data_IF_068682504959
#
_entry.id   IF_068682504959
#
_cell.length_a   1.000
_cell.length_b   1.000
_cell.length_c   1.000
_cell.angle_alpha   90.00
_cell.angle_beta   90.00
_cell.angle_gamma   90.00
#
_symmetry.space_group_name_H-M   'P 1'
#
loop_
_entity.id
_entity.type
_entity.pdbx_description
1 polymer ?
#
# COMPACT_ATOMS: atom_id res chain seq x y z
N UNK A 1 -40.80 -11.86 12.95
CA UNK A 1 -40.00 -10.88 13.75
C UNK A 1 -38.61 -10.47 13.34
N UNK A 2 -37.74 -9.77 12.33
CA UNK A 2 -36.88 -9.89 12.22
C UNK A 2 -36.01 -8.78 12.63
N UNK A 3 -35.32 -8.92 13.63
CA UNK A 3 -34.39 -8.24 14.42
C UNK A 3 -33.48 -7.36 13.31
N UNK A 4 -33.42 -5.95 13.06
CA UNK A 4 -32.64 -5.15 11.99
C UNK A 4 -30.75 -5.44 12.98
N UNK A 5 -30.69 -5.74 13.63
CA UNK A 5 -29.54 -6.07 14.54
C UNK A 5 -28.64 -7.37 13.86
N UNK A 6 -29.41 -8.46 13.20
CA UNK A 6 -28.59 -9.33 12.61
C UNK A 6 -27.56 -9.41 11.26
N UNK A 7 -28.13 -8.11 10.80
CA UNK A 7 -27.13 -7.57 9.72
C UNK A 7 -25.91 -6.60 10.19
N UNK A 8 -25.68 -6.24 11.57
CA UNK A 8 -25.14 -5.68 11.81
C UNK A 8 -23.83 -6.37 12.01
N UNK A 9 -23.38 -7.63 11.82
CA UNK A 9 -21.63 -8.43 13.16
C UNK A 9 -21.18 -9.13 11.89
N UNK A 10 -21.38 -8.69 10.12
CA UNK A 10 -19.77 -9.06 9.55
C UNK A 10 -19.13 -7.75 9.19
N UNK A 11 -18.09 -7.51 10.12
CA UNK A 11 -16.94 -6.13 9.97
C UNK A 11 -16.87 -5.84 11.07
N UNK A 12 -15.54 -5.46 11.78
CA UNK A 12 -14.64 -5.30 12.64
C UNK A 12 -15.24 -3.50 13.22
N UNK A 13 -15.50 -3.24 14.28
CA UNK A 13 -16.03 -2.50 15.26
C UNK A 13 -15.30 -1.41 15.18
N UNK A 14 -14.68 -0.87 13.58
CA UNK A 14 -14.53 0.86 13.83
C UNK A 14 -14.64 1.82 12.56
N UNK A 15 -15.36 1.03 12.04
CA UNK A 15 -16.28 2.06 10.55
C UNK A 15 -17.51 2.02 10.92
N UNK A 16 -18.39 2.04 12.01
CA UNK A 16 -19.93 2.12 11.65
C UNK A 16 -20.15 3.47 11.07
N UNK A 17 -20.22 3.67 9.64
CA UNK A 17 -20.24 4.21 8.47
C UNK A 17 -22.03 4.20 9.00
N UNK A 18 -22.66 5.58 8.99
CA UNK A 18 -23.55 6.21 8.97
C UNK A 18 -24.78 5.40 8.29
N UNK A 19 -25.17 4.16 8.32
CA UNK A 19 -25.89 3.19 7.56
C UNK A 19 -27.09 3.89 7.49
N UNK A 20 -27.67 4.58 5.99
CA UNK A 20 -29.13 4.85 5.72
C UNK A 20 -29.81 4.09 5.15
N UNK A 21 -30.90 3.70 5.73
CA UNK A 21 -31.73 2.89 4.90
C UNK A 21 -33.15 3.87 5.08
N UNK A 22 -34.31 3.42 3.81
CA UNK A 22 -35.49 4.10 3.87
C UNK A 22 -36.37 3.78 2.61
N UNK A 23 -37.16 3.96 2.21
CA UNK A 23 -38.21 4.62 1.14
C UNK A 23 -37.83 4.86 0.08
N UNK A 24 -37.21 4.43 -1.09
CA UNK A 24 -37.29 5.70 -2.86
C UNK A 24 -37.89 4.94 -3.36
N UNK A 25 -38.95 5.96 -4.40
CA UNK A 25 -39.39 5.66 -5.50
C UNK A 25 -38.29 5.06 -6.78
N UNK A 26 -38.14 3.99 -7.39
CA UNK A 26 -36.87 4.01 -8.37
C UNK A 26 -38.22 4.16 -9.57
N UNK A 27 -37.60 4.99 -10.84
CA UNK A 27 -37.88 4.95 -12.19
C UNK A 27 -37.46 3.98 -13.08
N UNK A 28 -38.37 3.10 -13.63
CA UNK A 28 -38.28 1.56 -14.28
C UNK A 28 -38.77 1.57 -15.61
N UNK A 29 -38.56 1.29 -16.55
CA UNK A 29 -38.74 0.98 -17.70
C UNK A 29 -39.80 -0.56 -17.47
N UNK A 30 -40.67 -0.52 -17.60
CA UNK A 30 -41.61 -1.56 -18.18
C UNK A 30 -41.57 -3.17 -18.90
N UNK A 31 -40.59 -2.59 -20.07
CA UNK A 31 -40.06 -3.86 -20.72
C UNK A 31 -39.08 -4.80 -19.99
N UNK A 32 -39.69 -6.34 -20.02
CA UNK A 32 -39.38 -7.51 -19.33
C UNK A 32 -37.41 -6.98 -19.37
N UNK A 33 -37.24 -6.67 -18.12
CA UNK A 33 -35.42 -6.50 -18.28
C UNK A 33 -35.02 -8.09 -18.48
N UNK A 34 -34.74 -8.68 -19.35
CA UNK A 34 -34.12 -10.09 -20.09
C UNK A 34 -33.32 -9.82 -18.98
N UNK A 35 -32.83 -11.18 -18.35
CA UNK A 35 -31.89 -11.99 -16.98
C UNK A 35 -30.22 -10.95 -16.99
N UNK A 36 -30.31 -10.45 -18.35
CA UNK A 36 -28.55 -10.35 -19.00
C UNK A 36 -28.00 -8.69 -18.53
N UNK A 37 -28.84 -7.62 -18.47
CA UNK A 37 -28.89 -6.41 -17.87
C UNK A 37 -29.15 -5.75 -16.53
N UNK A 38 -29.05 -6.66 -16.07
CA UNK A 38 -29.41 -6.16 -14.26
C UNK A 38 -27.74 -5.87 -13.21
N UNK A 39 -27.91 -4.65 -13.12
CA UNK A 39 -26.67 -4.58 -11.92
C UNK A 39 -26.60 -5.49 -11.10
N UNK A 40 -25.33 -6.44 -11.25
CA UNK A 40 -25.31 -7.77 -10.34
C UNK A 40 -26.50 -8.59 -10.01
N UNK A 41 -26.82 -9.41 -10.86
CA UNK A 41 -27.84 -10.41 -10.62
C UNK A 41 -26.95 -11.55 -9.93
N UNK A 42 -27.39 -12.23 -8.53
CA UNK A 42 -27.36 -13.43 -8.52
C UNK A 42 -27.72 -14.33 -8.70
N UNK A 43 -27.28 -15.22 -9.73
CA UNK A 43 -27.96 -16.27 -10.69
C UNK A 43 -28.70 -17.32 -9.61
N UNK A 44 -29.28 -17.47 -9.87
CA UNK A 44 -30.51 -18.15 -9.77
C UNK A 44 -29.74 -19.83 -10.28
N UNK A 45 -29.99 -20.80 -9.72
CA UNK A 45 -29.28 -22.02 -10.29
C UNK A 45 -29.81 -22.56 -11.12
N UNK A 46 -29.63 -22.18 -12.53
CA UNK A 46 -29.67 -23.19 -13.27
C UNK A 46 -29.07 -23.87 -14.26
N UNK A 47 -28.61 -24.35 -14.34
CA UNK A 47 -27.23 -24.98 -15.28
C UNK A 47 -27.88 -24.97 -16.38
N UNK A 48 -27.71 -23.79 -17.24
CA UNK A 48 -27.86 -24.23 -18.94
C UNK A 48 -26.79 -23.37 -19.50
N UNK A 49 -25.80 -22.92 -19.52
CA UNK A 49 -24.84 -21.91 -20.35
C UNK A 49 -25.64 -22.16 -22.34
N UNK A 50 -26.15 -21.79 -22.59
CA UNK A 50 -25.90 -21.59 -24.01
C UNK A 50 -24.58 -20.63 -24.52
N UNK A 51 -24.15 -20.85 -24.71
CA UNK A 51 -23.00 -20.27 -25.97
C UNK A 51 -24.05 -19.71 -27.35
N UNK A 52 -23.01 -18.69 -28.16
CA UNK A 52 -24.20 -18.05 -29.12
C UNK A 52 -24.85 -17.11 -28.80
N UNK A 53 -25.28 -16.32 -28.55
CA UNK A 53 -26.16 -14.96 -29.34
C UNK A 53 -25.59 -13.46 -29.35
N UNK A 54 -24.11 -13.22 -30.02
CA UNK A 54 -24.19 -12.27 -30.64
C UNK A 54 -25.35 -11.63 -31.12
N UNK A 55 -26.36 -10.73 -30.98
CA UNK A 55 -27.61 -10.33 -31.62
C UNK A 55 -27.35 -8.90 -32.21
N UNK A 56 -26.87 -8.02 -32.80
CA UNK A 56 -27.18 -6.41 -33.06
C UNK A 56 -28.35 -6.15 -33.08
N UNK A 57 -28.75 -5.34 -32.40
CA UNK A 57 -29.91 -4.33 -31.82
C UNK A 57 -30.15 -3.29 -32.67
N UNK A 58 -31.09 -3.62 -33.85
CA UNK A 58 -30.92 -2.66 -34.49
C UNK A 58 -32.00 -1.49 -34.22
N UNK A 59 -31.47 -0.07 -34.25
CA UNK A 59 -32.12 1.24 -33.18
C UNK A 59 -33.32 1.94 -34.04
N UNK A 60 -33.82 0.98 -34.59
CA UNK A 60 -35.16 1.46 -35.46
C UNK A 60 -36.80 0.89 -34.87
N UNK A 61 -36.50 0.76 -33.71
CA UNK A 61 -38.09 0.41 -33.71
C UNK A 61 -38.44 0.71 -31.89
N UNK A 62 -39.40 2.32 -32.73
CA UNK A 62 -40.39 3.12 -31.70
C UNK A 62 -40.97 2.34 -31.10
N UNK A 63 -41.20 1.58 -30.77
CA UNK A 63 -41.77 0.87 -29.72
C UNK A 63 -41.93 1.24 -28.40
N UNK A 64 -43.02 2.21 -28.21
CA UNK A 64 -43.77 3.06 -26.83
C UNK A 64 -42.86 2.36 -25.39
N UNK A 65 -41.45 2.48 -25.12
CA UNK A 65 -41.07 1.83 -23.93
C UNK A 65 -42.19 2.93 -23.02
N UNK A 66 -43.17 2.21 -21.98
CA UNK A 66 -43.77 2.35 -20.91
C UNK A 66 -42.98 2.64 -19.37
N UNK A 67 -43.14 4.00 -19.01
CA UNK A 67 -42.14 4.11 -17.76
C UNK A 67 -42.99 3.87 -16.58
N UNK A 68 -42.59 3.46 -15.34
CA UNK A 68 -43.22 3.23 -14.03
C UNK A 68 -42.81 3.61 -12.86
N UNK A 69 -43.09 4.91 -11.93
CA UNK A 69 -41.95 4.69 -10.32
C UNK A 69 -42.84 3.20 -9.61
N UNK A 70 -41.58 2.74 -9.39
CA UNK A 70 -42.25 1.78 -8.74
C UNK A 70 -41.27 1.77 -6.76
N UNK A 71 -42.15 1.71 -6.15
CA UNK A 71 -41.36 1.58 -4.44
C UNK A 71 -40.54 0.27 -3.89
N UNK A 72 -39.24 0.48 -3.75
CA UNK A 72 -38.58 0.17 -3.39
C UNK A 72 -37.61 0.60 -1.38
N UNK A 73 -37.39 -0.22 -0.72
CA UNK A 73 -36.94 -0.77 0.37
C UNK A 73 -35.15 -0.36 -0.07
N UNK A 74 -34.46 1.23 0.54
CA UNK A 74 -33.06 1.48 -0.03
C UNK A 74 -32.00 1.53 1.20
N UNK A 75 -30.88 0.33 1.21
CA UNK A 75 -30.20 0.71 1.98
C UNK A 75 -28.82 0.75 1.48
N UNK A 76 -27.50 1.67 2.06
CA UNK A 76 -26.40 1.74 1.39
C UNK A 76 -25.62 0.95 2.90
N UNK A 77 -24.83 0.11 2.31
CA UNK A 77 -23.41 -0.52 3.68
C UNK A 77 -22.42 -0.28 2.88
N UNK A 78 -21.53 0.09 2.93
CA UNK A 78 -19.81 0.11 2.25
C UNK A 78 -20.43 0.88 1.41
N UNK A 79 -19.36 0.37 0.10
CA UNK A 79 -19.86 0.94 -0.67
C UNK A 79 -21.33 0.56 -2.15
N UNK A 80 -21.42 -0.30 -1.49
CA UNK A 80 -22.85 -0.63 -2.36
C UNK A 80 -24.37 -0.13 -1.46
N UNK A 81 -24.93 -0.17 -2.90
CA UNK A 81 -26.55 0.67 -2.87
C UNK A 81 -27.30 -0.93 -3.20
N UNK A 82 -28.44 -1.06 -2.24
CA UNK A 82 -29.08 -2.08 -1.90
C UNK A 82 -30.57 -1.54 -2.31
N UNK A 83 -30.97 -2.59 -3.40
CA UNK A 83 -32.40 -1.87 -3.46
C UNK A 83 -33.58 -3.21 -3.56
N UNK A 84 -34.36 -3.65 -2.12
CA UNK A 84 -34.87 -4.22 -2.41
C UNK A 84 -36.44 -4.39 -2.84
N UNK A 85 -36.89 -5.17 -2.81
CA UNK A 85 -38.41 -5.12 -3.71
C UNK A 85 -39.35 -4.57 -2.24
N UNK A 86 -38.90 -5.10 -0.65
CA UNK A 86 -40.27 -4.94 -0.01
C UNK A 86 -38.80 -5.17 1.41
N UNK A 87 -38.99 -4.63 2.43
CA UNK A 87 -38.28 -4.15 3.24
C UNK A 87 -38.18 -5.78 4.27
N UNK A 88 -37.24 -6.08 4.32
CA UNK A 88 -37.14 -7.45 5.11
C UNK A 88 -36.91 -8.77 3.77
N UNK A 89 -37.09 -8.41 2.86
CA UNK A 89 -36.38 -9.26 2.04
C UNK A 89 -35.12 -9.85 1.79
N UNK A 90 -34.88 -11.21 1.80
CA UNK A 90 -33.57 -11.40 1.89
C UNK A 90 -32.69 -11.51 0.86
N UNK A 91 -33.06 -11.31 -0.44
CA UNK A 91 -32.22 -10.97 -1.26
C UNK A 91 -32.48 -9.43 -2.03
N UNK A 92 -31.62 -8.64 -2.21
CA UNK A 92 -31.80 -7.24 -3.30
C UNK A 92 -32.19 -7.81 -4.69
N UNK A 93 -33.55 -6.63 -4.85
CA UNK A 93 -33.71 -6.91 -6.50
C UNK A 93 -32.76 -6.06 -7.44
N UNK A 94 -31.85 -5.41 -7.08
CA UNK A 94 -30.58 -4.52 -7.97
C UNK A 94 -29.81 -4.06 -6.57
N UNK A 95 -28.27 -4.34 -6.69
CA UNK A 95 -27.06 -4.13 -6.23
C UNK A 95 -26.57 -2.93 -6.60
N UNK A 96 -26.07 -1.85 -6.10
CA UNK A 96 -25.12 -0.90 -7.28
C UNK A 96 -23.90 -1.04 -6.25
N UNK A 97 -22.80 -0.53 -7.44
CA UNK A 97 -21.51 -0.10 -6.76
C UNK A 97 -21.41 1.25 -6.68
N UNK A 98 -21.17 1.93 -6.02
CA UNK A 98 -21.49 3.38 -5.53
C UNK A 98 -20.09 3.62 -6.03
N UNK A 99 -18.96 3.76 -6.26
CA UNK A 99 -17.24 3.55 -6.43
C UNK A 99 -17.92 4.83 -7.94
N UNK A 100 -16.99 5.59 -8.07
CA UNK A 100 -17.29 6.75 -9.44
C UNK A 100 -18.06 7.47 -10.13
N UNK A 101 -19.37 6.84 -9.20
CA UNK A 101 -20.93 7.20 -9.40
C UNK A 101 -20.89 9.02 -9.60
N UNK A 102 -21.83 9.85 -10.65
CA UNK A 102 -22.08 10.87 -10.17
C UNK A 102 -23.09 11.07 -9.67
N UNK A 103 -23.60 11.67 -8.89
CA UNK A 103 -25.12 11.48 -8.19
C UNK A 103 -25.21 13.52 -8.18
N UNK A 104 -26.54 13.69 -8.63
CA UNK A 104 -26.90 15.15 -9.23
C UNK A 104 -28.20 14.57 -8.50
N UNK A 105 -28.77 15.95 -7.70
CA UNK A 105 -30.54 16.69 -7.48
C UNK A 105 -30.68 17.29 -8.69
N UNK A 106 -32.02 16.94 -9.57
CA UNK A 106 -32.44 17.62 -10.91
C UNK A 106 -34.31 18.02 -10.21
N UNK A 107 -34.40 19.45 -10.56
CA UNK A 107 -36.41 19.24 -10.27
C UNK A 107 -36.79 18.60 -10.72
N UNK A 108 -38.01 17.66 -10.71
CA UNK A 108 -38.74 16.73 -11.81
C UNK A 108 -39.46 17.48 -13.04
N UNK A 109 -39.89 18.73 -12.81
CA UNK A 109 -40.48 18.95 -14.02
C UNK A 109 -39.11 19.87 -14.89
N UNK A 110 -38.35 19.82 -14.91
CA UNK A 110 -36.92 20.14 -15.71
C UNK A 110 -36.36 19.10 -16.15
N UNK A 111 -36.33 18.04 -15.13
CA UNK A 111 -36.14 16.42 -15.77
C UNK A 111 -37.16 16.41 -17.08
N UNK A 112 -38.51 16.28 -17.08
CA UNK A 112 -39.44 16.26 -17.98
C UNK A 112 -39.01 16.67 -18.97
N UNK A 113 -38.79 18.30 -18.70
CA UNK A 113 -38.48 18.90 -20.22
C UNK A 113 -37.08 18.90 -20.79
N UNK A 114 -36.46 18.19 -20.15
CA UNK A 114 -35.45 17.85 -21.22
C UNK A 114 -35.06 16.43 -21.24
N UNK A 115 -36.15 15.84 -21.42
CA UNK A 115 -36.54 14.26 -21.69
C UNK A 115 -35.72 13.41 -20.99
N UNK A 116 -35.16 13.55 -19.90
CA UNK A 116 -34.18 12.69 -19.17
C UNK A 116 -35.25 11.19 -18.47
N UNK A 117 -36.49 12.03 -18.45
CA UNK A 117 -37.46 11.29 -18.31
C UNK A 117 -38.53 11.51 -18.63
N UNK A 118 -39.83 10.26 -18.74
CA UNK A 118 -41.12 10.47 -19.72
C UNK A 118 -42.17 10.91 -17.97
N UNK A 119 -43.22 11.64 -18.30
CA UNK A 119 -44.10 11.74 -17.87
C UNK A 119 -45.01 10.67 -17.40
N UNK A 120 -44.97 10.10 -16.29
CA UNK A 120 -46.07 8.88 -15.85
C UNK A 120 -47.38 9.61 -15.20
N UNK A 121 -48.43 9.24 -15.78
CA UNK A 121 -49.49 10.06 -15.21
C UNK A 121 -50.47 9.32 -14.08
N UNK A 122 -49.70 8.40 -13.76
CA UNK A 122 -50.25 7.59 -12.76
C UNK A 122 -49.19 8.10 -10.95
N UNK A 123 -48.22 8.39 -11.15
CA UNK A 123 -47.36 9.14 -9.88
C UNK A 123 -47.33 10.54 -9.61
N UNK A 124 -48.13 11.19 -9.34
CA UNK A 124 -47.99 12.48 -8.50
C UNK A 124 -46.67 12.81 -7.44
N UNK A 125 -45.88 13.73 -8.34
CA UNK A 125 -44.28 14.47 -7.96
C UNK A 125 -45.01 15.72 -7.53
N UNK A 126 -45.03 16.53 -6.53
CA UNK A 126 -44.84 17.51 -6.90
C UNK A 126 -44.44 18.98 -7.23
N UNK A 127 -44.23 19.71 -8.30
CA UNK A 127 -43.66 20.40 -8.95
C UNK A 127 -42.62 21.16 -8.36
N UNK A 128 -42.25 21.34 -6.84
CA UNK A 128 -41.30 21.89 -6.88
C UNK A 128 -40.08 20.85 -6.25
N UNK A 129 -40.19 19.71 -6.27
CA UNK A 129 -39.29 18.38 -5.87
C UNK A 129 -38.62 17.86 -6.74
N UNK A 130 -37.91 17.85 -6.31
CA UNK A 130 -36.41 17.22 -6.48
C UNK A 130 -36.56 15.97 -7.02
N UNK A 131 -35.76 15.29 -7.65
CA UNK A 131 -35.78 13.55 -8.03
C UNK A 131 -33.84 13.58 -8.29
N UNK A 132 -33.71 12.79 -7.65
CA UNK A 132 -32.18 11.97 -7.52
C UNK A 132 -31.42 10.93 -8.64
N UNK A 133 -30.58 11.76 -9.77
CA UNK A 133 -30.09 11.28 -10.64
C UNK A 133 -28.58 10.85 -10.63
N UNK A 134 -28.52 9.00 -10.24
CA UNK A 134 -27.26 8.76 -10.15
C UNK A 134 -26.95 7.87 -11.91
N UNK A 135 -25.57 8.17 -12.16
CA UNK A 135 -25.43 8.46 -13.32
C UNK A 135 -23.71 7.41 -13.10
N UNK A 136 -23.51 6.28 -13.46
CA UNK A 136 -22.82 4.92 -13.37
C UNK A 136 -21.90 5.02 -14.55
N UNK A 137 -20.46 4.21 -13.94
CA UNK A 137 -19.15 4.40 -14.79
C UNK A 137 -19.92 3.29 -16.10
N UNK A 138 -20.27 3.66 -17.43
CA UNK A 138 -20.58 2.55 -18.46
C UNK A 138 -19.61 1.34 -18.18
N UNK A 139 -18.45 1.08 -17.92
CA UNK A 139 -17.47 -0.04 -18.21
C UNK A 139 -17.80 -0.90 -16.84
N UNK A 140 -18.19 -0.31 -15.85
CA UNK A 140 -19.05 -1.24 -14.39
C UNK A 140 -19.92 -1.39 -14.24
N UNK A 141 -21.23 -0.99 -14.81
CA UNK A 141 -22.95 -0.91 -15.06
C UNK A 141 -23.57 -0.96 -15.99
N UNK A 142 -23.98 -2.00 -16.43
CA UNK A 142 -25.07 -2.36 -17.76
C UNK A 142 -26.05 -0.91 -17.44
N UNK A 143 -26.30 -0.20 -16.39
CA UNK A 143 -27.50 0.84 -16.57
C UNK A 143 -26.29 1.92 -16.55
N UNK A 144 -26.33 3.04 -17.13
CA UNK A 144 -25.20 3.64 -16.97
C UNK A 144 -26.23 5.40 -16.49
N UNK A 145 -27.48 5.11 -16.18
CA UNK A 145 -28.24 5.95 -15.00
C UNK A 145 -29.06 5.18 -14.41
N UNK A 146 -29.43 5.43 -13.38
CA UNK A 146 -31.13 5.21 -12.54
C UNK A 146 -31.41 6.92 -12.03
N UNK A 147 -32.96 6.76 -11.55
CA UNK A 147 -33.63 7.91 -10.76
C UNK A 147 -34.52 7.49 -9.88
N UNK A 148 -34.28 7.97 -9.10
CA UNK A 148 -35.37 7.89 -7.51
C UNK A 148 -35.46 9.01 -7.08
N UNK A 149 -36.73 8.78 -6.40
CA UNK A 149 -37.27 9.84 -5.62
C UNK A 149 -37.80 9.50 -4.29
N UNK A 150 -37.55 10.76 -3.63
CA UNK A 150 -38.04 10.26 -1.76
C UNK A 150 -39.22 11.29 -1.85
N UNK A 151 -40.45 10.47 -1.26
CA UNK A 151 -41.53 11.13 -0.92
C UNK A 151 -41.57 12.28 0.28
N UNK A 152 -40.38 12.51 1.13
CA UNK A 152 -40.73 13.28 1.32
C UNK A 152 -39.53 14.63 1.64
N UNK A 153 -40.61 15.63 1.90
CA UNK A 153 -39.77 17.11 1.49
C UNK A 153 -38.36 17.07 1.94
N UNK A 154 -37.41 17.34 1.22
CA UNK A 154 -35.80 17.48 1.78
C UNK A 154 -35.08 16.47 1.50
N UNK A 155 -35.26 14.77 1.62
CA UNK A 155 -35.19 13.59 1.56
C UNK A 155 -34.24 13.49 0.46
N UNK A 156 -34.76 13.72 -0.55
CA UNK A 156 -33.69 13.48 -1.91
C UNK A 156 -32.94 14.43 -2.07
N UNK A 157 -32.34 15.50 -0.98
CA UNK A 157 -31.28 16.29 -1.27
C UNK A 157 -30.46 15.55 -0.07
N UNK A 158 -30.84 15.10 0.98
CA UNK A 158 -30.25 14.21 2.01
C UNK A 158 -29.70 12.77 1.15
N UNK A 159 -30.57 12.09 0.64
CA UNK A 159 -30.12 10.87 0.20
C UNK A 159 -29.36 11.18 -1.17
N UNK A 160 -29.25 12.41 -1.88
CA UNK A 160 -28.36 12.55 -2.70
C UNK A 160 -26.98 13.09 -1.91
N UNK A 161 -26.78 13.57 -1.12
CA UNK A 161 -25.74 13.76 -0.04
C UNK A 161 -24.67 12.61 0.61
N UNK A 162 -25.92 11.81 0.82
CA UNK A 162 -25.05 10.67 1.56
C UNK A 162 -24.73 9.65 0.36
N UNK A 163 -25.38 9.78 -0.95
CA UNK A 163 -24.79 8.84 -1.73
C UNK A 163 -23.35 9.35 -2.24
N UNK A 164 -23.38 10.68 -2.30
CA UNK A 164 -22.26 11.44 -2.45
C UNK A 164 -20.69 10.96 -1.73
N UNK A 165 -21.61 11.36 -0.48
CA UNK A 165 -20.71 11.13 0.92
C UNK A 165 -19.93 9.24 1.02
N UNK A 166 -20.98 8.81 0.57
CA UNK A 166 -20.53 7.07 0.41
C UNK A 166 -19.44 6.49 -0.37
N UNK A 167 -19.70 6.95 -1.93
CA UNK A 167 -18.80 7.11 -3.09
C UNK A 167 -17.33 7.49 -2.63
N UNK A 168 -17.25 8.57 -1.57
CA UNK A 168 -15.41 8.80 -1.40
C UNK A 168 -14.95 8.73 0.05
N UNK A 169 -16.01 7.77 0.52
CA UNK A 169 -15.16 6.95 1.28
C UNK A 169 -14.06 6.37 1.78
N UNK A 170 -14.17 5.59 0.73
CA UNK A 170 -13.31 4.32 0.64
C UNK A 170 -11.84 5.14 -0.22
N UNK A 171 -12.14 6.05 -0.60
CA UNK A 171 -10.79 6.89 -1.00
C UNK A 171 -10.38 7.68 -0.05
N UNK A 172 -11.10 8.15 0.86
CA UNK A 172 -10.65 8.34 2.12
C UNK A 172 -10.02 7.84 3.03
N UNK A 173 -10.57 6.94 3.47
CA UNK A 173 -10.18 5.48 3.55
C UNK A 173 -8.86 5.25 3.35
N UNK A 174 -8.72 5.04 2.14
CA UNK A 174 -7.56 4.30 1.40
C UNK A 174 -5.72 5.84 1.40
N UNK A 175 -6.35 7.00 1.38
CA UNK A 175 -5.82 7.90 1.62
C UNK A 175 -5.50 8.12 3.06
N UNK A 176 -6.29 7.56 3.92
CA UNK A 176 -5.65 8.01 5.65
C UNK A 176 -4.24 6.66 5.80
N UNK A 177 -4.88 5.14 5.30
CA UNK A 177 -4.03 4.79 5.07
C UNK A 177 -2.59 4.89 4.82
N UNK A 178 -2.49 5.27 3.53
CA UNK A 178 -1.53 5.56 2.66
C UNK A 178 -0.61 7.01 3.69
N UNK A 179 -1.60 7.95 4.50
CA UNK A 179 -0.73 8.53 5.45
C UNK A 179 0.06 8.13 6.50
N UNK A 180 -0.77 6.84 7.15
CA UNK A 180 0.18 6.25 7.78
C UNK A 180 0.81 5.70 7.21
N UNK A 181 1.09 4.76 6.29
CA UNK A 181 2.01 3.90 6.10
C UNK A 181 3.08 5.00 5.68
N UNK A 182 2.92 5.97 4.85
CA UNK A 182 3.98 7.33 4.83
C UNK A 182 4.62 7.45 5.98
N UNK A 183 3.93 7.99 7.29
CA UNK A 183 4.20 8.22 8.60
C UNK A 183 5.88 7.23 9.22
N UNK A 184 5.22 6.00 9.22
CA UNK A 184 5.61 4.78 9.40
C UNK A 184 7.35 4.90 8.57
N UNK A 185 7.47 4.93 7.02
CA UNK A 185 8.21 4.81 6.37
C UNK A 185 9.05 6.31 6.88
N UNK A 186 8.72 7.35 7.11
CA UNK A 186 9.48 8.60 7.51
C UNK A 186 10.44 8.03 8.76
N UNK A 187 9.90 7.32 10.12
CA UNK A 187 10.51 7.02 11.00
C UNK A 187 11.21 5.81 11.21
N UNK A 188 11.45 4.91 10.25
CA UNK A 188 12.07 3.67 9.69
C UNK A 188 13.27 3.99 9.12
N UNK A 189 13.40 5.59 7.90
CA UNK A 189 14.13 5.94 7.59
C UNK A 189 15.05 7.36 8.63
N UNK A 190 14.59 7.43 9.58
CA UNK A 190 15.23 8.46 10.97
C UNK A 190 16.11 6.82 11.72
N UNK A 191 15.24 5.71 11.70
CA UNK A 191 15.95 5.05 12.78
C UNK A 191 17.29 4.75 11.96
N UNK A 192 17.00 3.99 10.75
CA UNK A 192 18.37 3.72 9.62
C UNK A 192 19.49 5.17 9.75
N UNK A 193 19.11 6.11 9.23
CA UNK A 193 20.05 7.37 9.50
C UNK A 193 20.91 7.12 11.14
N UNK A 194 20.31 7.27 12.21
CA UNK A 194 20.95 6.88 13.76
C UNK A 194 21.58 5.66 13.89
N UNK A 195 21.09 4.10 13.45
CA UNK A 195 21.81 3.59 13.57
C UNK A 195 23.05 3.47 12.35
N UNK A 196 23.12 3.99 11.72
CA UNK A 196 24.29 4.31 10.47
C UNK A 196 25.03 5.16 10.85
N UNK A 197 24.92 6.01 11.67
CA UNK A 197 25.56 6.93 12.85
C UNK A 197 26.12 6.67 13.51
N UNK A 198 25.76 5.13 14.37
CA UNK A 198 26.33 4.66 15.21
C UNK A 198 27.30 3.81 14.83
N UNK A 199 27.34 3.09 13.81
CA UNK A 199 28.03 2.15 13.06
C UNK A 199 29.30 2.77 12.54
N UNK A 200 29.13 3.93 11.85
CA UNK A 200 30.23 4.72 11.54
C UNK A 200 31.18 5.48 12.82
N UNK A 201 30.69 5.70 13.57
CA UNK A 201 31.30 5.62 14.45
C UNK A 201 32.32 4.53 15.74
N UNK A 202 31.49 3.29 15.57
CA UNK A 202 32.19 2.54 15.91
C UNK A 202 32.97 1.89 14.67
N UNK A 203 32.92 2.07 13.90
CA UNK A 203 33.96 2.09 12.70
C UNK A 203 35.64 2.70 12.89
N UNK A 204 34.86 3.73 13.13
CA UNK A 204 36.44 5.28 13.30
C UNK A 204 37.21 4.72 15.10
N UNK A 205 36.55 4.50 15.86
CA UNK A 205 36.92 3.54 16.93
C UNK A 205 37.83 2.50 17.09
N UNK A 206 37.45 1.48 16.43
CA UNK A 206 38.29 0.49 15.76
C UNK A 206 39.22 1.32 14.90
N UNK A 207 39.31 2.06 13.86
CA UNK A 207 40.39 2.69 13.13
C UNK A 207 40.98 3.19 14.20
N UNK A 208 41.27 3.77 15.13
CA UNK A 208 41.62 4.23 16.08
C UNK A 208 42.98 3.23 16.85
N UNK A 209 42.10 2.36 17.50
CA UNK A 209 42.56 1.09 17.89
C UNK A 209 43.67 0.73 17.56
N UNK A 210 43.18 0.18 16.20
CA UNK A 210 44.58 -0.09 14.89
C UNK A 210 45.76 0.49 14.80
N UNK A 211 45.20 2.14 14.68
CA UNK A 211 46.69 2.96 14.58
C UNK A 211 47.04 3.00 15.67
N UNK A 212 46.76 2.73 16.49
CA UNK A 212 47.62 2.46 18.33
C UNK A 212 48.59 1.32 18.39
N UNK A 213 47.68 0.42 17.62
CA UNK A 213 48.84 -0.90 17.76
C UNK A 213 49.92 -0.77 16.52
N UNK A 214 49.77 0.08 15.60
CA UNK A 214 50.68 0.03 14.50
C UNK A 214 51.55 0.55 15.03
N UNK A 215 51.19 1.89 15.45
CA UNK A 215 52.46 2.61 16.69
C UNK A 215 53.08 2.01 17.37
N UNK A 216 52.66 1.18 18.55
CA UNK A 216 53.47 0.22 19.12
C UNK A 216 54.69 -0.79 18.32
N UNK A 217 53.50 -1.63 17.48
CA UNK A 217 54.56 -2.64 16.61
C UNK A 217 55.77 -1.58 15.90
N UNK A 218 54.76 -0.90 15.52
CA UNK A 218 56.61 -0.04 15.24
C UNK A 218 57.80 0.43 15.99
N UNK A 219 57.42 0.56 16.97
CA UNK A 219 58.05 1.11 18.39
C UNK A 219 58.97 -0.24 18.76
N UNK A 220 58.43 -1.27 18.54
CA UNK A 220 58.87 -3.16 18.96
C UNK A 220 59.76 -3.74 18.19
N UNK A 221 59.16 -3.08 16.58
CA UNK A 221 60.23 -3.54 15.45
C UNK A 221 61.59 -2.68 15.30
N UNK A 222 61.32 -1.34 15.84
CA UNK A 222 62.67 -0.34 15.79
C UNK A 222 63.80 -0.73 17.40
N UNK A 223 62.85 -1.46 18.67
CA UNK A 223 63.88 -1.55 19.75
C UNK A 223 64.62 -3.30 19.02
N UNK A 224 63.60 -3.99 18.22
CA UNK A 224 64.49 -5.38 17.74
C UNK A 224 65.74 -4.81 17.07
N UNK A 225 65.20 -3.91 15.90
CA UNK A 225 66.62 -3.68 15.17
C UNK A 225 67.59 -3.19 16.21
N UNK A 226 67.48 -2.19 16.85
CA UNK A 226 68.45 -1.57 17.97
C UNK A 226 69.54 -3.08 18.33
N UNK A 227 68.67 -3.64 19.10
CA UNK A 227 69.21 -4.67 20.13
C UNK A 227 70.18 -5.93 18.93
N UNK A 228 69.29 -6.02 17.59
CA UNK A 228 70.54 -6.44 16.76
C UNK A 228 71.56 -5.83 16.26
N UNK A 229 71.18 -4.87 15.89
CA UNK A 229 72.50 -4.01 15.91
C UNK A 229 73.54 -4.19 16.60
N UNK A 230 73.07 -4.14 18.12
CA UNK A 230 73.92 -4.01 19.40
C UNK A 230 74.87 -5.58 19.59
N UNK A 231 73.99 -6.46 19.00
CA UNK A 231 74.17 -8.20 19.24
C UNK A 231 75.50 -8.58 17.61
N UNK A 232 75.19 -7.69 16.73
CA UNK A 232 76.30 -7.71 15.79
C UNK A 232 77.37 -7.44 16.24
N UNK A 233 77.18 -5.69 16.48
CA UNK A 233 78.71 -5.10 16.73
C UNK A 233 79.18 -6.00 17.97
N UNK A 234 78.50 -6.61 19.20
CA UNK A 234 79.54 -7.63 19.87
C UNK A 234 79.99 -8.49 19.72
N UNK A 235 79.25 -8.97 18.59
CA UNK A 235 79.62 -10.33 18.35
C UNK A 235 81.30 -10.31 17.09
N UNK A 236 81.20 -8.74 16.21
CA UNK A 236 82.49 -8.53 15.41
C UNK A 236 83.56 -8.33 16.19
N UNK A 237 82.61 -7.41 17.48
CA UNK A 237 84.12 -7.09 18.45
C UNK A 237 84.67 -8.18 19.18
N UNK A 238 84.19 -9.27 19.29
CA UNK A 238 84.78 -10.82 19.79
C UNK A 238 85.28 -11.45 18.88
N UNK A 239 85.19 -11.99 17.57
CA UNK A 239 86.34 -12.23 16.62
C UNK A 239 87.50 -11.53 16.87
N UNK A 240 87.33 -9.97 16.41
CA UNK A 240 88.57 -9.28 16.26
C UNK A 240 89.47 -9.40 17.40
N UNK A 241 88.58 -9.58 18.92
CA UNK A 241 89.69 -10.05 19.68
C UNK A 241 90.27 -11.60 19.85
N UNK A 242 89.40 -12.25 19.33
CA UNK A 242 89.75 -13.60 19.06
C UNK A 242 91.31 -13.64 18.04
N UNK A 243 90.76 -13.07 17.30
CA UNK A 243 91.98 -12.75 15.81
C UNK A 243 93.16 -12.25 16.58
N UNK A 244 92.97 -11.24 17.56
CA UNK A 244 94.22 -10.70 18.13
C UNK A 244 94.69 -11.20 18.74
N UNK A 245 94.32 -12.02 19.60
CA UNK A 245 94.54 -13.33 20.90
C UNK A 245 95.69 -14.25 20.03
N UNK A 246 95.28 -14.43 18.79
CA UNK A 246 95.95 -16.04 17.96
C UNK A 246 96.62 -14.95 17.79
N UNK A 247 96.78 -14.00 16.93
CA UNK A 247 98.09 -13.39 16.22
C UNK A 247 99.25 -13.60 17.48
N UNK A 248 99.21 -13.20 18.25
CA UNK A 248 99.85 -12.91 19.57
C UNK A 248 100.28 -13.89 20.06
N UNK A 249 99.31 -15.24 20.06
CA UNK A 249 100.16 -16.34 20.12
C UNK A 249 100.72 -17.35 19.57
N UNK A 250 100.22 -17.39 18.00
CA UNK A 250 101.60 -17.04 16.85
C UNK A 250 102.93 -16.59 17.10
N UNK A 251 102.47 -15.63 17.13
CA UNK A 251 103.72 -14.51 17.22
C UNK A 251 104.86 -15.34 18.71
N UNK A 252 103.70 -15.21 20.14
CA UNK A 252 105.29 -15.80 20.68
C UNK A 252 105.39 -17.18 20.75
N UNK A 253 104.87 -18.32 19.97
CA UNK A 253 105.69 -19.48 19.24
C UNK A 253 106.20 -19.09 18.25
N UNK A 254 106.30 -18.42 17.65
CA UNK A 254 107.26 -18.00 16.86
C UNK A 254 108.80 -17.58 17.13
N UNK A 255 108.69 -16.42 18.30
CA UNK A 255 109.69 -16.44 18.96
C UNK A 255 110.70 -17.55 20.08
N UNK A 256 109.67 -18.62 20.60
CA UNK A 256 110.50 -19.60 21.38
C UNK A 256 110.89 -20.44 20.16
N UNK A 257 110.13 -20.91 19.23
CA UNK A 257 111.28 -21.34 18.24
C UNK A 257 112.31 -21.14 18.11
N UNK A 258 112.30 -19.65 17.39
CA UNK A 258 113.82 -19.32 16.93
C UNK A 258 114.27 -19.21 18.47
N UNK A 259 114.35 -19.02 19.59
CA UNK A 259 115.21 -19.10 20.80
C UNK A 259 115.21 -20.72 20.83
N UNK A 260 114.74 -21.69 20.65
CA UNK A 260 115.37 -23.00 20.48
C UNK A 260 116.29 -23.15 19.09
N UNK A 261 115.48 -22.98 18.16
CA UNK A 261 116.87 -23.04 16.93
C UNK A 261 118.29 -22.12 17.11
N UNK A 262 118.34 -20.62 17.96
CA UNK A 262 119.36 -20.28 18.61
C UNK A 262 119.98 -20.98 19.59
N UNK A 263 119.33 -22.16 20.02
CA UNK A 263 120.41 -22.57 21.40
C UNK A 263 120.64 -24.28 20.81
N UNK A 264 120.80 -24.43 19.92
CA UNK A 264 120.96 -25.74 19.13
C UNK A 264 122.09 -25.64 17.92
N UNK A 265 122.46 -24.37 17.89
CA UNK A 265 123.83 -23.86 16.91
C UNK A 265 124.65 -23.64 17.96
#
# INVERSE_FOLDING_TARGET
>A
MFDTTSLIHLGSNQTIQKSISGELCMYICKKKINKEYSPFFFPENDNKINENIYTNINYNDKLKQSYKWEKYFCFIKANFFFVYKFKGDYKPQFVFLLEGIQVQTINYNVAIKNGIIEKVDNFNIGENEDIIQIKFIPSLNNMNMCIFYASKVGYSKRWAQILTDSNFTLLNKNLNIIKEENEEIKNDIKNIKKINKIEIKNKDIQINSLNDRINMLKADIENVRIKNKRLQTAAEANIQSADEFLQKKMTEMSAICAEIESKIE
#
